data_IF_378686179680
#
_entry.id   IF_378686179680
#
_cell.length_a   1.000
_cell.length_b   1.000
_cell.length_c   1.000
_cell.angle_alpha   90.00
_cell.angle_beta   90.00
_cell.angle_gamma   90.00
#
_symmetry.space_group_name_H-M   'P 1'
#
loop_
_entity.id
_entity.type
_entity.pdbx_description
1 polymer ?
#
# COMPACT_ATOMS: atom_id res chain seq x y z
N UNK A 1 -37.89 -32.98 25.78
CA UNK A 1 -37.07 -31.74 25.12
C UNK A 1 -35.07 -32.35 25.07
N UNK A 2 -35.13 -32.17 24.11
CA UNK A 2 -33.50 -32.30 23.61
C UNK A 2 -33.04 -32.04 22.71
N UNK A 3 -32.77 -30.71 23.02
CA UNK A 3 -32.87 -29.36 22.34
C UNK A 3 -31.26 -28.21 23.14
N UNK A 4 -30.25 -29.21 24.04
CA UNK A 4 -29.48 -28.34 24.53
C UNK A 4 -27.84 -28.88 24.24
N UNK A 5 -27.80 -30.08 23.38
CA UNK A 5 -27.07 -30.58 22.21
C UNK A 5 -25.96 -30.00 20.89
N UNK A 6 -27.19 -29.50 20.64
CA UNK A 6 -27.19 -28.91 19.11
C UNK A 6 -25.96 -26.91 19.67
N UNK A 7 -26.80 -26.05 20.99
CA UNK A 7 -26.16 -25.17 20.97
C UNK A 7 -24.72 -25.16 21.30
N UNK A 8 -24.25 -25.91 21.74
CA UNK A 8 -22.62 -26.04 22.38
C UNK A 8 -21.37 -26.08 21.15
N UNK A 9 -21.67 -26.61 19.82
CA UNK A 9 -21.10 -27.06 18.71
C UNK A 9 -21.18 -25.49 17.86
N UNK A 10 -22.08 -25.00 18.01
CA UNK A 10 -22.10 -23.82 17.00
C UNK A 10 -21.21 -22.45 17.71
N UNK A 11 -21.01 -22.57 19.36
CA UNK A 11 -19.73 -21.56 19.78
C UNK A 11 -18.65 -21.70 19.99
N UNK A 12 -18.11 -23.20 18.99
CA UNK A 12 -16.51 -23.75 19.25
C UNK A 12 -15.91 -23.13 17.90
N UNK A 13 -16.81 -23.27 16.99
CA UNK A 13 -16.37 -22.64 15.63
C UNK A 13 -16.35 -20.73 15.28
N UNK A 14 -16.75 -20.01 16.34
CA UNK A 14 -16.76 -18.43 16.55
C UNK A 14 -15.08 -17.96 16.99
N UNK A 15 -13.96 -18.68 17.52
CA UNK A 15 -13.06 -18.68 18.12
C UNK A 15 -12.05 -18.41 17.21
N UNK A 16 -12.17 -19.60 16.06
CA UNK A 16 -10.91 -19.57 14.83
C UNK A 16 -10.80 -18.68 13.83
N UNK A 17 -11.34 -17.50 14.42
CA UNK A 17 -11.59 -16.07 13.48
C UNK A 17 -10.67 -15.01 13.12
N UNK A 18 -9.85 -14.55 14.15
CA UNK A 18 -9.54 -13.09 14.57
C UNK A 18 -7.79 -13.58 14.73
N UNK A 19 -6.84 -14.00 14.13
CA UNK A 19 -5.41 -14.11 14.20
C UNK A 19 -4.98 -13.31 13.13
N UNK A 20 -5.08 -13.03 12.26
CA UNK A 20 -3.35 -12.69 11.59
C UNK A 20 -3.68 -11.07 11.13
N UNK A 21 -4.03 -10.12 11.82
CA UNK A 21 -3.85 -8.87 11.48
C UNK A 21 -2.85 -7.93 12.26
N UNK A 22 -1.98 -8.91 13.23
CA UNK A 22 -1.17 -8.18 14.87
C UNK A 22 0.34 -7.55 13.91
N UNK A 23 0.75 -8.23 12.46
CA UNK A 23 2.14 -7.95 11.88
C UNK A 23 1.69 -7.24 10.83
N UNK A 24 0.60 -6.85 10.28
CA UNK A 24 1.28 -5.88 9.29
C UNK A 24 2.11 -4.82 9.29
N UNK A 25 3.49 -4.97 8.48
CA UNK A 25 4.50 -3.65 7.72
C UNK A 25 3.63 -2.48 8.03
N UNK A 26 4.16 -1.18 9.21
CA UNK A 26 3.75 0.08 8.63
C UNK A 26 3.48 0.33 7.05
N UNK A 27 2.65 0.91 6.90
CA UNK A 27 3.15 1.26 5.01
C UNK A 27 3.14 2.94 5.80
N UNK A 28 4.26 3.39 4.81
CA UNK A 28 5.16 4.65 4.91
C UNK A 28 4.76 4.96 3.82
N UNK A 29 3.71 6.55 3.38
CA UNK A 29 3.61 6.89 1.63
C UNK A 29 3.60 7.94 2.00
N UNK A 30 4.64 8.77 1.21
CA UNK A 30 5.20 10.18 0.76
C UNK A 30 5.18 10.34 -0.68
N UNK A 31 4.61 11.97 -0.92
CA UNK A 31 3.98 12.47 -2.53
C UNK A 31 5.68 12.85 -2.87
N UNK A 32 6.43 12.68 -3.69
CA UNK A 32 7.17 13.87 -3.87
C UNK A 32 7.05 14.49 -5.24
N UNK A 33 7.20 15.86 -5.57
CA UNK A 33 7.27 16.58 -6.43
C UNK A 33 8.48 16.55 -7.05
N UNK A 34 8.53 15.42 -8.42
CA UNK A 34 9.56 15.26 -9.35
C UNK A 34 9.82 16.54 -10.27
N UNK A 35 10.74 17.01 -10.05
CA UNK A 35 11.17 18.44 -11.15
C UNK A 35 11.87 17.57 -12.62
N UNK A 36 11.37 17.13 -13.83
CA UNK A 36 11.80 16.99 -15.09
C UNK A 36 12.30 17.79 -15.67
N UNK A 37 13.75 18.10 -16.08
CA UNK A 37 14.09 18.95 -17.25
C UNK A 37 14.89 18.28 -18.13
N UNK A 38 14.42 18.96 -19.23
CA UNK A 38 14.59 18.20 -20.70
C UNK A 38 15.26 19.12 -21.58
N UNK A 39 16.49 19.19 -22.56
CA UNK A 39 16.76 20.05 -23.43
C UNK A 39 16.37 19.77 -24.69
N UNK A 40 15.21 20.59 -25.38
CA UNK A 40 15.07 20.56 -26.65
C UNK A 40 15.61 21.15 -27.61
N UNK A 41 15.26 20.87 -28.81
CA UNK A 41 15.76 21.93 -30.13
C UNK A 41 15.39 23.07 -29.88
N UNK A 42 14.10 23.33 -29.71
CA UNK A 42 13.45 24.65 -29.32
C UNK A 42 13.73 25.17 -28.06
N UNK A 43 14.44 24.86 -27.51
CA UNK A 43 14.50 25.13 -25.79
C UNK A 43 14.90 24.35 -24.68
N UNK A 44 15.04 24.83 -23.85
CA UNK A 44 15.24 24.11 -22.51
C UNK A 44 12.92 23.86 -22.17
N UNK A 45 13.09 22.93 -21.36
CA UNK A 45 11.82 22.72 -21.37
C UNK A 45 11.54 22.01 -19.77
N UNK A 46 10.59 22.12 -19.13
CA UNK A 46 10.50 21.43 -17.72
C UNK A 46 8.92 20.89 -17.25
N UNK A 47 8.65 19.84 -15.91
CA UNK A 47 7.62 19.53 -16.09
C UNK A 47 7.51 19.14 -14.38
N UNK A 48 6.76 19.14 -13.72
CA UNK A 48 6.82 18.43 -12.37
C UNK A 48 5.88 17.72 -12.51
N UNK A 49 5.80 16.41 -11.93
CA UNK A 49 4.84 15.20 -11.69
C UNK A 49 4.95 14.73 -10.44
N UNK A 50 4.24 14.93 -9.52
CA UNK A 50 3.49 13.98 -8.04
C UNK A 50 3.39 12.85 -8.50
N UNK A 51 4.67 12.05 -7.65
CA UNK A 51 4.58 10.97 -7.62
C UNK A 51 4.44 9.71 -6.20
N UNK A 52 3.74 8.71 -5.85
CA UNK A 52 3.39 8.37 -4.64
C UNK A 52 5.20 7.53 -4.38
N UNK A 53 5.53 7.84 -3.26
CA UNK A 53 6.51 6.73 -2.82
C UNK A 53 5.80 5.48 -1.85
N UNK A 54 5.54 4.64 -1.83
CA UNK A 54 5.19 3.75 -0.83
C UNK A 54 6.56 2.55 -0.30
N UNK A 55 6.65 2.77 0.95
CA UNK A 55 7.69 1.71 1.40
C UNK A 55 7.15 0.52 2.73
N UNK A 56 7.48 -0.69 2.36
CA UNK A 56 7.35 -1.65 3.27
C UNK A 56 8.26 -2.58 3.61
N UNK A 57 7.92 -2.96 4.43
CA UNK A 57 9.20 -3.51 5.45
C UNK A 57 9.62 -4.87 4.54
N UNK A 58 10.48 -5.34 4.11
CA UNK A 58 10.65 -7.25 3.81
C UNK A 58 12.00 -7.26 4.14
N UNK A 59 12.05 -8.63 4.85
CA UNK A 59 13.50 -8.97 5.86
C UNK A 59 14.30 -7.75 6.27
N UNK A 60 15.20 -7.70 5.93
CA UNK A 60 16.53 -6.84 6.10
C UNK A 60 16.16 -5.47 5.76
N UNK A 61 15.50 -5.54 4.65
CA UNK A 61 15.14 -3.98 3.64
C UNK A 61 13.79 -3.67 3.43
N UNK A 62 13.71 -2.79 2.61
CA UNK A 62 12.11 -2.05 1.89
C UNK A 62 11.74 -2.63 0.86
N UNK A 63 10.94 -2.78 0.43
CA UNK A 63 10.35 -2.81 -1.27
C UNK A 63 9.56 -1.53 -1.13
N UNK A 64 9.97 -0.44 -2.28
CA UNK A 64 9.87 0.42 -2.17
C UNK A 64 8.58 0.56 -3.74
N UNK A 65 7.90 0.99 -3.55
CA UNK A 65 6.77 1.13 -4.75
C UNK A 65 6.61 2.35 -5.07
N UNK A 66 6.86 2.69 -6.33
CA UNK A 66 6.26 3.93 -7.03
C UNK A 66 5.43 3.63 -7.83
N UNK A 67 4.66 4.92 -7.86
CA UNK A 67 3.34 5.46 -8.42
C UNK A 67 3.20 6.87 -9.29
N UNK A 68 2.94 7.44 -10.32
CA UNK A 68 2.73 8.35 -10.93
C UNK A 68 1.22 8.88 -10.87
N UNK A 69 0.77 10.06 -9.80
CA UNK A 69 -0.60 10.44 -9.49
C UNK A 69 -0.93 11.31 -10.84
N UNK A 70 -0.07 11.51 -12.07
CA UNK A 70 -0.41 12.50 -13.01
C UNK A 70 0.70 12.53 -13.81
N UNK A 71 0.52 11.81 -15.19
CA UNK A 71 1.22 11.78 -16.43
C UNK A 71 1.70 13.36 -16.68
N UNK A 72 2.81 13.47 -16.92
CA UNK A 72 3.40 14.64 -17.61
C UNK A 72 3.07 14.96 -19.18
N UNK A 73 2.51 16.23 -19.72
CA UNK A 73 2.39 16.33 -21.08
C UNK A 73 3.83 17.04 -21.44
N UNK A 74 4.07 16.75 -22.80
CA UNK A 74 5.50 16.80 -23.33
C UNK A 74 5.44 18.26 -24.30
#
# INVERSE_FOLDING_TARGET
>A
MSNQKRTTLALAAALAGSIVVAGAPAAHAEVVDVNYQCVTPIGPKGAVSPIDIKGVKSGDGYKLSMSFQKGVSS
#
